data_IF_461373415841
#
_entry.id   IF_461373415841
#
_cell.length_a   1.000
_cell.length_b   1.000
_cell.length_c   1.000
_cell.angle_alpha   90.00
_cell.angle_beta   90.00
_cell.angle_gamma   90.00
#
_symmetry.space_group_name_H-M   'P 1'
#
loop_
_entity.id
_entity.type
_entity.pdbx_description
1 polymer ?
#
# COMPACT_ATOMS: atom_id res chain seq x y z
N UNK A 1 50.02 47.78 -43.09
CA UNK A 1 51.10 46.64 -42.89
C UNK A 1 51.88 47.75 -42.00
N UNK A 2 50.98 47.80 -40.79
CA UNK A 2 52.30 48.22 -39.39
C UNK A 2 52.88 47.21 -38.85
N UNK A 3 53.75 47.48 -38.40
CA UNK A 3 54.72 46.23 -37.69
C UNK A 3 54.37 46.06 -36.38
N UNK A 4 54.76 44.90 -35.81
CA UNK A 4 55.62 45.13 -34.15
C UNK A 4 56.08 43.72 -34.23
N UNK A 5 57.48 43.30 -33.80
CA UNK A 5 58.45 43.92 -32.81
C UNK A 5 57.74 43.75 -31.34
N UNK A 6 59.07 42.81 -30.61
CA UNK A 6 60.25 42.48 -30.68
C UNK A 6 60.41 41.92 -29.45
N UNK A 7 61.87 41.16 -29.55
CA UNK A 7 62.63 40.50 -28.56
C UNK A 7 62.26 40.72 -26.85
N UNK A 8 62.26 39.77 -25.96
CA UNK A 8 63.29 40.57 -24.57
C UNK A 8 63.11 39.00 -23.82
N UNK A 9 64.79 38.56 -24.19
CA UNK A 9 65.40 37.85 -22.99
C UNK A 9 64.82 38.54 -21.49
N UNK A 10 64.77 37.64 -20.54
CA UNK A 10 65.60 37.47 -19.32
C UNK A 10 65.66 36.64 -18.71
N UNK A 11 67.50 36.11 -18.24
CA UNK A 11 67.93 34.93 -17.56
C UNK A 11 67.25 35.83 -15.85
N UNK A 12 66.96 34.57 -15.49
CA UNK A 12 67.20 34.93 -13.59
C UNK A 12 66.90 33.51 -12.95
N UNK A 13 67.62 32.73 -12.73
CA UNK A 13 68.02 32.13 -11.32
C UNK A 13 67.03 32.06 -10.63
N UNK A 14 66.80 30.76 -10.00
CA UNK A 14 66.48 30.11 -9.13
C UNK A 14 65.92 30.55 -7.73
N UNK A 15 64.66 30.29 -7.32
CA UNK A 15 63.92 30.22 -5.91
C UNK A 15 63.28 28.68 -5.46
N UNK A 16 63.91 28.26 -4.55
CA UNK A 16 63.11 26.84 -4.03
C UNK A 16 62.13 27.37 -3.01
N UNK A 17 61.22 26.61 -3.32
CA UNK A 17 59.88 27.21 -2.93
C UNK A 17 58.93 25.33 -2.88
N UNK A 18 58.91 24.78 -1.68
CA UNK A 18 57.79 23.70 -1.69
C UNK A 18 56.62 23.94 -2.05
N UNK A 19 55.93 23.95 -2.07
CA UNK A 19 54.34 23.36 -2.22
C UNK A 19 53.81 23.10 -3.08
N UNK A 20 53.43 21.94 -2.90
CA UNK A 20 52.22 20.87 -3.54
C UNK A 20 50.95 21.11 -2.95
N UNK A 21 50.29 22.55 -4.32
CA UNK A 21 48.76 22.96 -4.41
C UNK A 21 48.26 21.95 -5.30
N UNK A 22 47.51 20.67 -5.36
CA UNK A 22 46.57 20.51 -6.00
C UNK A 22 45.29 21.34 -5.35
N UNK A 23 44.85 21.88 -6.59
CA UNK A 23 43.52 22.53 -6.24
C UNK A 23 42.15 21.26 -5.98
N UNK A 24 42.19 21.39 -4.27
CA UNK A 24 40.63 20.27 -3.94
C UNK A 24 39.70 20.71 -4.89
N UNK A 25 39.22 20.30 -6.00
CA UNK A 25 37.92 20.54 -6.39
C UNK A 25 36.65 19.83 -5.24
N UNK A 26 36.29 21.06 -4.53
CA UNK A 26 35.37 19.91 -3.42
C UNK A 26 34.39 21.15 -4.23
N UNK A 27 33.14 19.79 -4.82
CA UNK A 27 32.23 20.13 -5.44
C UNK A 27 30.96 20.69 -4.34
N UNK A 28 30.44 21.73 -4.54
CA UNK A 28 29.41 22.21 -3.58
C UNK A 28 28.81 21.03 -3.44
N UNK A 29 28.18 20.76 -2.02
CA UNK A 29 27.00 20.08 -1.77
C UNK A 29 25.57 20.26 -2.35
N UNK A 30 25.24 19.15 -3.04
CA UNK A 30 23.97 19.35 -4.03
C UNK A 30 22.87 19.03 -3.39
N UNK A 31 22.66 20.12 -2.67
CA UNK A 31 20.97 20.48 -2.36
C UNK A 31 20.22 21.31 -3.18
N UNK A 32 19.73 19.88 -4.26
CA UNK A 32 18.92 19.86 -4.84
C UNK A 32 17.32 20.08 -3.87
N UNK A 33 16.56 21.17 -3.50
CA UNK A 33 15.23 20.85 -3.21
C UNK A 33 14.12 20.29 -4.08
N UNK A 34 14.22 19.11 -3.97
CA UNK A 34 13.27 18.43 -4.76
C UNK A 34 11.62 18.86 -4.02
N UNK A 35 11.41 20.16 -4.38
CA UNK A 35 10.03 20.66 -4.04
C UNK A 35 8.99 20.32 -4.99
N UNK A 36 8.01 18.85 -5.16
CA UNK A 36 7.72 18.45 -5.50
C UNK A 36 6.35 19.03 -4.93
N UNK A 37 5.56 19.37 -4.98
CA UNK A 37 4.32 20.57 -4.48
C UNK A 37 3.78 18.97 -3.32
N UNK A 38 4.26 18.80 -1.85
CA UNK A 38 3.72 17.72 -1.32
C UNK A 38 2.15 17.94 -0.73
N UNK A 39 1.23 17.70 -1.06
CA UNK A 39 -0.15 18.10 -0.28
C UNK A 39 0.06 18.17 1.16
N UNK A 40 -0.05 18.99 1.42
CA UNK A 40 -0.09 19.55 3.00
C UNK A 40 -1.41 19.77 3.64
N UNK A 41 -1.62 19.17 4.65
CA UNK A 41 -2.62 18.82 5.35
C UNK A 41 -2.30 20.04 6.50
N UNK A 42 -3.82 20.87 7.14
CA UNK A 42 -3.89 21.68 8.14
C UNK A 42 -2.92 21.03 9.70
N UNK A 43 -2.37 21.57 10.28
CA UNK A 43 -1.74 21.09 11.57
C UNK A 43 -2.59 19.84 12.58
N UNK A 44 -3.88 19.96 12.16
CA UNK A 44 -4.65 18.52 13.02
C UNK A 44 -5.42 17.60 12.30
N UNK A 45 -4.36 17.75 11.46
CA UNK A 45 -4.65 16.44 10.55
C UNK A 45 -3.62 15.66 9.35
N UNK A 46 -3.83 14.28 9.03
CA UNK A 46 -2.62 14.34 8.65
C UNK A 46 -3.03 13.51 6.71
N UNK A 47 -2.60 13.18 6.26
CA UNK A 47 -2.50 12.48 4.81
C UNK A 47 -2.62 11.36 5.28
N UNK A 48 -3.54 10.41 4.30
CA UNK A 48 -4.29 9.38 4.19
C UNK A 48 -4.59 9.31 2.54
N UNK A 49 -3.85 8.52 2.05
CA UNK A 49 -3.74 8.14 0.76
C UNK A 49 -3.79 6.45 0.44
N UNK A 50 -5.16 6.37 -0.18
CA UNK A 50 -5.53 5.07 -1.17
C UNK A 50 -5.18 5.03 -2.49
N UNK A 51 -3.85 3.97 -2.51
CA UNK A 51 -3.97 3.24 -3.68
C UNK A 51 -4.41 1.95 -4.26
N UNK A 52 -5.42 2.03 -5.46
CA UNK A 52 -6.71 0.78 -5.44
C UNK A 52 -6.07 0.84 -7.01
N UNK A 53 -5.81 -0.30 -7.37
CA UNK A 53 -6.15 -1.44 -9.14
C UNK A 53 -7.09 -2.26 -8.68
N UNK A 54 -8.04 -2.51 -9.47
CA UNK A 54 -8.93 -3.05 -10.15
C UNK A 54 -8.74 -4.83 -10.64
N UNK A 55 -9.27 -5.65 -10.98
CA UNK A 55 -9.14 -6.92 -11.78
C UNK A 55 -9.77 -6.42 -13.10
N UNK A 56 -10.75 -7.53 -13.35
CA UNK A 56 -11.38 -7.51 -14.74
C UNK A 56 -12.77 -7.26 -14.41
N UNK A 57 -13.45 -7.18 -13.18
CA UNK A 57 -14.19 -6.73 -12.91
C UNK A 57 -14.65 -5.89 -11.47
N UNK A 58 -14.22 -4.64 -11.64
CA UNK A 58 -13.53 -3.16 -10.77
C UNK A 58 -15.14 -2.99 -10.23
N UNK A 59 -16.34 -3.05 -11.32
CA UNK A 59 -17.11 -2.77 -11.03
C UNK A 59 -18.52 -3.25 -10.20
N UNK A 60 -17.97 -4.08 -9.62
CA UNK A 60 -18.42 -5.32 -8.57
C UNK A 60 -18.16 -4.59 -6.90
N UNK A 61 -16.57 -4.13 -7.61
CA UNK A 61 -15.72 -3.56 -6.41
C UNK A 61 -16.41 -2.30 -5.72
N UNK A 62 -15.88 -2.31 -4.64
CA UNK A 62 -16.43 -0.37 -4.10
C UNK A 62 -15.78 -0.71 -2.54
N UNK A 63 -15.24 0.60 -2.20
CA UNK A 63 -14.88 0.97 -1.06
C UNK A 63 -15.20 2.48 -0.42
N UNK A 64 -15.42 2.49 0.98
CA UNK A 64 -15.92 3.35 2.07
C UNK A 64 -14.58 3.60 3.10
N UNK A 65 -14.69 4.84 3.20
CA UNK A 65 -13.94 5.18 4.79
C UNK A 65 -14.96 6.02 5.55
N UNK A 66 -15.14 5.81 7.04
CA UNK A 66 -15.90 6.05 7.66
C UNK A 66 -15.36 6.44 9.12
N UNK A 67 -15.29 7.66 10.17
CA UNK A 67 -15.03 7.61 11.20
C UNK A 67 -15.62 6.56 12.49
N UNK A 68 -15.30 7.22 13.23
CA UNK A 68 -15.14 6.79 14.32
C UNK A 68 -16.77 7.09 15.12
N UNK A 69 -17.51 7.55 14.64
CA UNK A 69 -18.90 7.78 14.99
C UNK A 69 -19.86 7.41 13.74
N UNK A 70 -19.26 6.93 12.73
CA UNK A 70 -19.97 6.32 11.41
C UNK A 70 -20.40 7.34 10.23
N UNK A 71 -19.82 8.77 10.51
CA UNK A 71 -19.61 9.45 9.53
C UNK A 71 -19.05 8.97 8.26
N UNK A 72 -19.51 9.16 7.32
CA UNK A 72 -18.74 8.63 5.49
C UNK A 72 -18.22 9.96 5.51
N UNK A 73 -16.57 9.73 5.53
CA UNK A 73 -15.42 10.26 4.95
C UNK A 73 -15.13 10.27 3.18
N UNK A 74 -15.73 9.10 2.89
CA UNK A 74 -15.51 8.65 1.33
C UNK A 74 -16.06 7.75 1.01
N UNK A 75 -16.23 7.41 -0.21
CA UNK A 75 -16.41 6.23 -0.66
C UNK A 75 -16.51 6.09 -2.15
N UNK A 76 -15.92 4.89 -2.99
CA UNK A 76 -16.15 5.06 -4.42
C UNK A 76 -15.96 3.71 -5.18
N UNK A 77 -17.17 4.08 -6.33
CA UNK A 77 -17.38 2.90 -6.92
C UNK A 77 -16.10 3.10 -8.24
N UNK A 78 -15.57 1.79 -8.19
CA UNK A 78 -14.61 1.60 -9.38
C UNK A 78 -15.01 1.30 -11.00
N UNK A 79 -14.36 1.00 -11.93
CA UNK A 79 -14.51 0.88 -13.30
C UNK A 79 -13.24 -0.70 -13.85
N UNK A 80 -13.76 -1.52 -14.19
CA UNK A 80 -12.78 -2.77 -14.74
C UNK A 80 -11.29 -2.12 -14.70
N UNK A 81 -10.63 -3.22 -14.52
CA UNK A 81 -8.85 -2.96 -14.86
C UNK A 81 -8.61 -1.80 -14.78
N UNK A 82 -8.89 -0.57 -13.60
CA UNK A 82 -8.49 0.92 -13.32
C UNK A 82 -7.21 0.79 -12.18
N UNK A 83 -6.48 2.09 -12.16
CA UNK A 83 -5.64 2.35 -11.00
C UNK A 83 -6.55 3.63 -10.20
N UNK A 84 -6.78 3.86 -9.16
CA UNK A 84 -7.35 5.04 -8.36
C UNK A 84 -6.40 5.24 -7.79
N UNK A 85 -6.29 6.58 -7.17
CA UNK A 85 -5.45 7.43 -5.87
C UNK A 85 -6.22 8.04 -5.37
N UNK A 86 -6.30 8.13 -3.93
CA UNK A 86 -7.47 8.91 -3.37
C UNK A 86 -6.91 9.54 -2.47
N UNK A 87 -6.52 11.01 -2.10
CA UNK A 87 -5.97 11.58 -0.90
C UNK A 87 -6.44 12.91 0.02
N UNK A 88 -7.03 12.29 0.87
CA UNK A 88 -8.07 13.09 2.31
C UNK A 88 -6.66 13.18 3.23
N UNK A 89 -6.96 14.71 3.70
CA UNK A 89 -6.28 14.86 5.24
C UNK A 89 -7.67 14.09 6.10
N UNK A 90 -7.06 13.56 6.88
CA UNK A 90 -7.79 13.08 7.79
C UNK A 90 -7.67 13.94 9.48
N UNK A 91 -8.52 14.21 10.48
CA UNK A 91 -7.98 14.32 11.63
C UNK A 91 -7.23 13.59 12.78
N UNK A 92 -6.13 13.86 13.09
CA UNK A 92 -4.70 12.77 13.70
C UNK A 92 -5.78 12.38 15.20
N UNK A 93 -6.70 12.76 16.07
CA UNK A 93 -6.98 12.11 17.11
C UNK A 93 -8.39 11.57 16.66
N UNK A 94 -8.91 10.98 15.69
CA UNK A 94 -9.89 9.99 15.11
C UNK A 94 -9.61 9.17 14.25
N UNK A 95 -10.25 7.64 14.88
CA UNK A 95 -10.19 6.65 14.32
C UNK A 95 -10.63 6.34 13.37
N UNK A 96 -9.99 6.12 11.63
CA UNK A 96 -11.10 5.23 11.14
C UNK A 96 -11.60 4.13 9.92
N UNK A 97 -12.25 3.62 9.89
CA UNK A 97 -12.35 2.43 9.04
C UNK A 97 -12.93 2.45 7.89
N UNK A 98 -11.78 2.20 7.26
CA UNK A 98 -11.67 2.09 5.77
C UNK A 98 -12.67 0.20 5.31
N UNK A 99 -13.50 -0.28 4.44
CA UNK A 99 -13.96 -0.85 4.09
C UNK A 99 -14.05 -1.26 2.82
N UNK A 100 -13.45 -2.06 1.94
CA UNK A 100 -13.34 -2.56 0.63
C UNK A 100 -14.70 -3.57 0.49
N UNK A 101 -15.53 -3.78 -0.51
CA UNK A 101 -16.53 -4.55 -0.55
C UNK A 101 -16.37 -5.28 -2.07
N UNK A 102 -16.60 -6.62 -2.18
CA UNK A 102 -17.03 -7.30 -3.45
C UNK A 102 -18.50 -7.92 -3.44
N UNK A 103 -19.00 -7.81 -4.57
CA UNK A 103 -20.94 -8.41 -4.51
C UNK A 103 -20.88 -9.58 -5.06
N UNK A 104 -19.57 -10.23 -5.67
CA UNK A 104 -19.80 -11.22 -6.34
C UNK A 104 -18.89 -12.58 -5.31
N UNK A 105 -17.66 -11.87 -4.52
CA UNK A 105 -17.07 -12.50 -3.32
C UNK A 105 -15.83 -13.47 -3.57
N UNK A 106 -15.52 -13.08 -4.97
CA UNK A 106 -14.27 -13.64 -5.15
C UNK A 106 -13.12 -12.42 -5.24
N UNK A 107 -13.26 -11.42 -4.87
CA UNK A 107 -12.45 -9.96 -4.28
C UNK A 107 -11.75 -9.65 -5.53
N UNK A 108 -10.98 -9.27 -5.12
CA UNK A 108 -10.25 -8.14 -6.43
C UNK A 108 -8.96 -9.04 -7.00
N UNK A 109 -8.31 -10.07 -6.29
CA UNK A 109 -7.28 -11.06 -7.05
C UNK A 109 -7.74 -12.43 -7.11
N UNK A 110 -6.73 -12.59 -8.56
CA UNK A 110 -6.03 -14.13 -8.42
C UNK A 110 -6.56 -15.02 -10.10
N UNK A 111 -7.97 -14.92 -9.71
CA UNK A 111 -8.82 -15.64 -10.87
C UNK A 111 -8.60 -14.72 -11.93
N UNK A 112 -9.00 -13.68 -11.97
CA UNK A 112 -9.58 -12.48 -13.14
C UNK A 112 -8.86 -11.62 -13.00
N UNK A 113 -7.86 -11.72 -12.64
CA UNK A 113 -7.26 -10.38 -12.88
C UNK A 113 -5.77 -9.98 -11.92
N UNK A 114 -5.25 -8.98 -11.22
CA UNK A 114 -4.23 -9.05 -9.86
C UNK A 114 -4.10 -7.53 -9.53
N UNK A 115 -6.05 -7.12 -9.20
CA UNK A 115 -5.86 -6.21 -8.37
C UNK A 115 -5.73 -5.81 -6.78
N UNK A 116 -5.16 -4.90 -6.32
CA UNK A 116 -4.72 -4.94 -4.95
C UNK A 116 -5.08 -3.52 -4.31
N UNK A 117 -4.87 -2.91 -2.94
CA UNK A 117 -4.92 -1.77 -1.87
C UNK A 117 -4.06 -1.38 -1.42
N UNK A 118 -3.60 -0.58 -1.22
CA UNK A 118 -3.01 0.03 -0.36
C UNK A 118 -2.85 1.68 0.53
N UNK A 119 -2.91 1.47 1.75
CA UNK A 119 -2.91 2.92 2.46
C UNK A 119 -1.97 2.93 3.06
N UNK A 120 -1.31 4.72 2.80
CA UNK A 120 -0.80 5.16 3.37
C UNK A 120 -1.10 6.31 4.38
N UNK A 121 -0.81 6.04 5.60
CA UNK A 121 -1.22 7.33 6.54
C UNK A 121 -0.06 7.56 7.50
N UNK A 122 0.12 9.23 7.27
CA UNK A 122 1.26 9.80 7.15
C UNK A 122 2.71 9.45 6.80
N UNK A 123 2.52 9.52 5.69
CA UNK A 123 3.73 8.70 4.47
C UNK A 123 3.53 7.52 4.86
N UNK A 124 2.97 6.61 5.75
CA UNK A 124 3.40 5.11 6.29
C UNK A 124 2.25 4.42 5.80
N UNK A 125 3.02 2.98 4.94
CA UNK A 125 1.89 2.17 4.96
C UNK A 125 1.49 1.22 6.11
N UNK A 126 0.13 1.40 6.39
CA UNK A 126 -0.70 0.82 7.49
C UNK A 126 -1.61 -0.27 7.01
N UNK A 127 -2.11 -0.32 5.48
CA UNK A 127 -2.59 -1.43 5.49
C UNK A 127 -2.08 -1.78 3.73
N UNK A 128 -2.11 -3.30 3.52
CA UNK A 128 -1.89 -3.47 2.11
C UNK A 128 -2.73 -4.79 1.79
N UNK A 129 -3.63 -5.15 0.85
CA UNK A 129 -4.90 -6.19 0.66
C UNK A 129 -4.51 -6.10 -0.52
N UNK A 130 -5.95 -6.87 -1.28
CA UNK A 130 -5.86 -7.63 -2.50
C UNK A 130 -6.65 -8.82 -2.53
N UNK A 131 -6.77 -9.37 -1.71
CA UNK A 131 -7.13 -10.56 -1.09
C UNK A 131 -7.68 -10.96 -0.25
N UNK A 132 -9.51 -11.20 -0.30
CA UNK A 132 -10.55 -11.47 0.35
C UNK A 132 -12.07 -12.00 -0.78
N UNK A 133 -12.73 -12.21 -0.14
CA UNK A 133 -13.99 -12.70 -0.54
C UNK A 133 -15.22 -11.76 -0.80
N UNK A 134 -15.96 -11.27 -0.19
CA UNK A 134 -17.02 -10.64 -0.21
C UNK A 134 -16.55 -8.79 0.73
N UNK A 135 -15.51 -8.92 1.42
CA UNK A 135 -15.26 -7.70 2.20
C UNK A 135 -13.94 -7.73 2.55
N UNK A 136 -13.16 -6.94 2.75
CA UNK A 136 -11.75 -6.27 3.99
C UNK A 136 -12.06 -4.78 4.98
N UNK A 137 -12.11 -5.04 6.15
CA UNK A 137 -12.13 -3.90 6.62
C UNK A 137 -10.84 -3.75 7.83
N UNK A 138 -10.37 -2.35 7.54
CA UNK A 138 -9.34 -2.31 8.44
C UNK A 138 -9.62 -0.74 9.05
N UNK A 139 -8.82 -0.63 10.39
CA UNK A 139 -8.67 0.73 11.08
C UNK A 139 -7.69 1.44 10.92
N UNK A 140 -7.53 2.43 10.85
CA UNK A 140 -6.39 3.77 10.39
C UNK A 140 -6.61 4.85 11.90
N UNK A 141 -5.71 5.57 11.42
CA UNK A 141 -5.40 6.65 12.44
C UNK A 141 -5.81 6.77 13.89
N UNK A 142 -5.91 5.61 14.70
CA UNK A 142 -5.50 5.33 16.09
C UNK A 142 -4.49 5.12 16.63
N UNK A 143 -4.16 5.50 17.86
CA UNK A 143 -2.84 4.88 18.24
C UNK A 143 -2.06 3.53 18.67
N UNK A 144 -3.32 2.82 18.03
CA UNK A 144 -2.89 1.41 18.02
C UNK A 144 -2.22 0.48 17.30
N UNK A 145 -1.18 1.49 16.14
CA UNK A 145 -0.53 0.73 15.47
C UNK A 145 0.41 -0.13 16.21
N UNK A 146 1.06 -1.68 16.58
CA UNK A 146 1.48 -2.12 15.83
C UNK A 146 1.00 -3.96 16.09
N UNK A 147 0.92 -4.22 15.18
CA UNK A 147 0.82 -6.11 15.43
C UNK A 147 2.03 -6.00 16.36
N UNK A 148 1.51 -6.32 17.62
CA UNK A 148 2.59 -7.19 18.04
C UNK A 148 3.09 -8.54 17.28
N UNK A 149 4.21 -8.64 16.67
CA UNK A 149 4.18 -9.58 16.31
C UNK A 149 4.60 -11.37 17.03
N UNK A 150 3.14 -11.99 17.07
CA UNK A 150 2.71 -12.74 18.03
C UNK A 150 1.85 -13.56 17.49
N UNK A 151 1.33 -13.37 16.23
CA UNK A 151 1.01 -14.85 15.47
C UNK A 151 1.65 -15.35 15.90
N UNK A 152 2.33 -16.17 16.29
CA UNK A 152 3.05 -17.67 16.71
C UNK A 152 1.72 -18.13 15.57
N UNK A 153 2.05 -19.35 14.61
CA UNK A 153 0.92 -20.20 14.31
C UNK A 153 0.59 -20.92 15.30
N UNK A 154 -1.02 -20.79 15.87
CA UNK A 154 -1.27 -21.94 16.94
C UNK A 154 -1.94 -23.07 16.21
N UNK A 155 -1.05 -23.96 16.32
CA UNK A 155 -1.02 -25.15 15.67
C UNK A 155 -2.16 -26.20 16.21
N UNK A 156 -3.38 -25.69 16.08
CA UNK A 156 -4.19 -26.16 16.50
C UNK A 156 -4.60 -27.55 15.52
N UNK A 157 -4.83 -28.67 15.59
CA UNK A 157 -5.05 -29.54 15.05
C UNK A 157 -6.64 -29.86 14.30
N UNK A 158 -6.89 -29.23 13.51
CA UNK A 158 -8.13 -29.44 12.71
C UNK A 158 -9.17 -30.79 13.38
N UNK A 159 -10.24 -30.79 14.39
CA UNK A 159 -11.07 -31.87 14.18
C UNK A 159 -10.90 -32.20 12.65
N UNK A 160 -10.27 -33.65 12.17
CA UNK A 160 -10.68 -34.86 11.89
C UNK A 160 -12.04 -35.35 11.40
N UNK A 161 -12.87 -34.77 10.69
CA UNK A 161 -14.22 -35.05 10.62
C UNK A 161 -14.12 -36.69 10.12
N UNK A 162 -13.57 -37.32 11.46
CA UNK A 162 -13.67 -38.77 11.33
C UNK A 162 -15.03 -39.34 11.02
N UNK A 163 -15.66 -39.80 9.37
CA UNK A 163 -16.24 -40.95 9.28
C UNK A 163 -17.13 -41.62 10.13
N UNK A 164 -18.40 -41.80 10.21
CA UNK A 164 -19.67 -42.55 10.74
C UNK A 164 -20.39 -43.22 9.64
N UNK A 165 -20.28 -44.53 9.48
CA UNK A 165 -21.55 -44.83 8.22
C UNK A 165 -22.61 -45.38 9.28
N UNK A 166 -23.53 -45.30 9.26
CA UNK A 166 -25.17 -45.72 9.82
C UNK A 166 -26.07 -45.35 8.72
N UNK A 167 -26.61 -46.89 8.17
CA UNK A 167 -26.34 -48.10 8.34
C UNK A 167 -27.88 -48.71 7.39
N UNK A 168 -27.64 -50.10 6.49
CA UNK A 168 -28.47 -50.03 5.80
C UNK A 168 -30.15 -50.14 5.54
N UNK A 169 -30.31 -50.69 4.41
CA UNK A 169 -32.16 -50.23 4.21
C UNK A 169 -32.74 -51.57 4.45
N UNK A 170 -33.55 -50.93 5.35
CA UNK A 170 -34.33 -52.49 6.01
C UNK A 170 -35.34 -52.79 4.63
N UNK A 171 -35.07 -54.07 4.18
CA UNK A 171 -36.33 -54.31 3.22
C UNK A 171 -36.92 -55.14 4.29
N UNK A 172 -38.64 -54.45 4.28
CA UNK A 172 -39.67 -55.38 4.82
C UNK A 172 -40.78 -55.96 3.92
N UNK A 173 -40.36 -57.58 3.53
CA UNK A 173 -41.29 -58.72 2.45
C UNK A 173 -42.41 -59.06 3.24
N UNK A 174 -43.93 -58.97 2.51
CA UNK A 174 -44.66 -59.68 2.71
C UNK A 174 -45.57 -60.57 4.19
N UNK A 175 -46.87 -61.31 4.06
CA UNK A 175 -47.39 -61.88 3.04
C UNK A 175 -49.36 -61.05 3.13
N UNK A 176 -49.83 -61.93 2.09
CA UNK A 176 -51.09 -61.99 2.04
C UNK A 176 -52.46 -62.37 2.58
N UNK A 177 -53.97 -61.87 2.62
CA UNK A 177 -54.67 -62.76 2.37
C UNK A 177 -55.93 -63.17 3.55
N UNK A 178 -57.27 -62.70 2.94
CA UNK A 178 -58.32 -62.99 3.71
C UNK A 178 -59.10 -62.18 4.23
N UNK A 179 -60.24 -61.12 4.00
CA UNK A 179 -61.38 -61.96 4.29
C UNK A 179 -62.71 -61.49 3.13
#
# INVERSE_FOLDING_TARGET
EVASGGVFEFSATHIIGCESWAPSLSLPPSQSPSSLPSFICPDDSVLAQLSLTTDEYGEETSWSLSDSNGELMGVGALESNTQYSYEKCLPQDTCFLFTIQDSYGDGICCGYGHGSYSILYDGNEVVLGGVFEFSATHIIGCESWAPSLSFQPSSSPMPSSSLMPSSPPTTSSEPTFTS
#
